data_IF_144609627301
#
_entry.id   IF_144609627301
#
_cell.length_a   1.000
_cell.length_b   1.000
_cell.length_c   1.000
_cell.angle_alpha   90.00
_cell.angle_beta   90.00
_cell.angle_gamma   90.00
#
_symmetry.space_group_name_H-M   'P 1'
#
loop_
_entity.id
_entity.type
_entity.pdbx_description
1 polymer ?
#
# COMPACT_ATOMS: atom_id res chain seq x y z
N UNK A 1 38.38 1.78 -23.79
CA UNK A 1 37.60 2.98 -22.42
C UNK A 1 36.31 2.91 -23.23
N UNK A 2 35.59 2.27 -23.62
CA UNK A 2 33.95 1.64 -24.10
C UNK A 2 33.81 1.01 -23.38
N UNK A 3 34.16 -0.59 -23.13
CA UNK A 3 33.65 -1.50 -21.92
C UNK A 3 33.83 -0.86 -20.77
N UNK A 4 34.41 -0.40 -20.14
CA UNK A 4 35.00 0.05 -18.79
C UNK A 4 33.13 1.06 -18.42
N UNK A 5 33.00 1.64 -19.03
CA UNK A 5 31.89 2.93 -18.83
C UNK A 5 30.72 2.51 -19.26
N UNK A 6 30.42 0.93 -20.07
CA UNK A 6 29.32 0.44 -20.28
C UNK A 6 28.97 -0.46 -19.21
N UNK A 7 29.63 -1.32 -18.73
CA UNK A 7 29.75 -1.78 -17.29
C UNK A 7 29.03 -1.25 -16.19
N UNK A 8 29.57 0.07 -15.71
CA UNK A 8 29.44 1.01 -14.92
C UNK A 8 28.06 1.77 -15.63
N UNK A 9 27.66 1.75 -16.45
CA UNK A 9 26.33 2.15 -16.80
C UNK A 9 25.35 1.24 -16.58
N UNK A 10 25.48 -0.13 -16.60
CA UNK A 10 24.24 -0.80 -16.21
C UNK A 10 24.29 -1.36 -15.03
N UNK A 11 25.46 -1.40 -14.13
CA UNK A 11 25.69 -1.48 -12.75
C UNK A 11 24.98 -0.07 -12.32
N UNK A 12 25.10 0.66 -12.47
CA UNK A 12 23.81 2.53 -11.87
C UNK A 12 22.77 1.99 -12.14
N UNK A 13 22.43 1.54 -13.51
CA UNK A 13 21.00 0.97 -13.81
C UNK A 13 20.28 -0.02 -13.06
N UNK A 14 21.29 -1.09 -12.89
CA UNK A 14 20.86 -2.03 -11.60
C UNK A 14 20.59 -1.35 -10.36
N UNK A 15 20.92 -0.78 -9.87
CA UNK A 15 21.16 -0.11 -8.40
C UNK A 15 19.84 1.01 -7.76
N UNK A 16 18.93 1.41 -9.26
CA UNK A 16 18.70 2.00 -9.35
C UNK A 16 16.66 1.35 -9.56
N UNK A 17 16.73 0.24 -10.11
CA UNK A 17 15.94 -0.71 -10.21
C UNK A 17 15.71 -1.48 -8.64
N UNK A 18 16.57 -1.46 -7.71
CA UNK A 18 16.27 -1.81 -6.60
C UNK A 18 15.78 -1.58 -5.40
N UNK A 19 14.94 0.09 -6.05
CA UNK A 19 14.92 1.05 -4.58
C UNK A 19 13.29 1.08 -4.79
N UNK A 20 12.41 0.76 -6.48
CA UNK A 20 11.19 0.82 -6.31
C UNK A 20 10.83 -0.08 -5.10
N UNK A 21 11.07 -1.65 -5.56
CA UNK A 21 10.58 -2.93 -4.50
C UNK A 21 10.53 -2.60 -3.46
N UNK A 22 11.91 -1.75 -2.69
CA UNK A 22 12.42 -1.66 -1.09
C UNK A 22 11.32 -1.04 -0.76
N UNK A 23 10.66 0.30 -1.04
CA UNK A 23 9.79 0.80 -0.16
C UNK A 23 8.46 0.50 -0.08
N UNK A 24 7.74 -0.27 -1.06
CA UNK A 24 6.97 -1.50 -0.98
C UNK A 24 7.05 -1.99 0.10
N UNK A 25 8.43 -3.04 0.15
CA UNK A 25 8.76 -3.87 0.99
C UNK A 25 8.66 -3.60 2.57
N UNK A 26 9.18 -2.07 2.62
CA UNK A 26 9.46 -1.70 4.15
C UNK A 26 7.75 -1.04 4.57
N UNK A 27 7.22 -0.99 4.07
CA UNK A 27 5.91 -0.31 4.49
C UNK A 27 4.93 -1.82 4.82
N UNK A 28 5.38 -2.83 4.13
CA UNK A 28 4.67 -4.45 4.24
C UNK A 28 5.19 -4.36 5.73
N UNK A 29 6.59 -4.46 5.67
CA UNK A 29 7.10 -4.52 6.63
C UNK A 29 6.50 -4.12 8.25
N UNK A 30 6.75 -2.91 8.19
CA UNK A 30 6.50 -1.84 9.16
C UNK A 30 4.94 -2.40 9.38
N UNK A 31 4.06 -2.39 8.53
CA UNK A 31 2.52 -2.58 8.76
C UNK A 31 2.61 -4.06 9.31
N UNK A 32 3.15 -5.21 9.48
CA UNK A 32 3.18 -6.68 9.83
C UNK A 32 3.83 -6.49 10.89
N UNK A 33 5.48 -5.88 11.12
CA UNK A 33 5.31 -5.66 12.41
C UNK A 33 4.27 -5.37 13.24
N UNK A 34 2.73 -5.11 13.45
CA UNK A 34 2.22 -4.90 14.56
C UNK A 34 1.31 -6.05 14.59
N UNK A 35 1.44 -7.40 13.77
CA UNK A 35 1.12 -8.65 13.81
C UNK A 35 1.29 -9.07 15.37
N UNK A 36 0.50 -9.16 16.51
CA UNK A 36 0.45 -9.84 17.36
C UNK A 36 0.35 -8.61 18.77
N UNK A 37 0.58 -7.32 18.23
CA UNK A 37 0.00 -6.19 19.02
C UNK A 37 -1.35 -5.56 19.24
N UNK A 38 -1.99 -4.75 20.28
CA UNK A 38 -2.94 -4.65 20.14
C UNK A 38 -3.52 -3.45 19.23
N UNK A 39 -4.57 -3.65 18.62
CA UNK A 39 -5.17 -2.78 17.83
C UNK A 39 -5.09 -1.09 18.06
N UNK A 40 -5.70 -0.78 19.47
CA UNK A 40 -5.90 0.42 19.94
C UNK A 40 -5.12 1.22 19.64
N UNK A 41 -3.29 0.83 19.95
CA UNK A 41 -2.31 1.33 19.48
C UNK A 41 -1.88 1.60 18.52
N UNK A 42 -2.14 0.69 17.41
CA UNK A 42 -1.92 0.49 15.76
C UNK A 42 -2.69 1.63 15.43
N UNK A 43 -4.07 2.18 15.39
CA UNK A 43 -5.10 3.35 15.68
C UNK A 43 -4.31 4.55 15.98
N UNK A 44 -3.57 4.39 17.43
CA UNK A 44 -2.98 5.83 17.52
C UNK A 44 -2.35 6.57 16.60
N UNK A 45 -1.63 5.11 15.73
CA UNK A 45 -0.04 5.60 15.27
C UNK A 45 -0.78 5.85 13.93
N UNK A 46 -1.79 5.42 13.37
CA UNK A 46 -2.53 5.02 11.89
C UNK A 46 -3.37 5.93 11.36
N UNK A 47 -3.94 5.93 12.78
CA UNK A 47 -5.55 6.73 12.28
C UNK A 47 -6.70 5.69 12.78
N UNK A 48 -7.64 6.44 12.02
CA UNK A 48 -9.09 5.10 12.79
C UNK A 48 -9.11 4.48 11.13
N UNK A 49 -9.84 3.08 10.94
CA UNK A 49 -10.02 2.33 9.62
C UNK A 49 -11.28 3.17 8.92
N UNK A 50 -11.65 3.68 7.33
CA UNK A 50 -12.53 3.81 6.94
C UNK A 50 -13.53 2.63 6.87
N UNK A 51 -13.79 1.63 6.68
CA UNK A 51 -14.84 0.34 6.92
C UNK A 51 -13.88 -0.99 8.08
N UNK A 52 -15.03 -1.65 8.33
CA UNK A 52 -14.85 -2.58 9.28
C UNK A 52 -15.93 -3.51 9.06
N UNK A 53 -15.29 -5.02 9.04
CA UNK A 53 -16.03 -6.06 8.21
C UNK A 53 -15.77 -7.20 8.84
N UNK A 54 -16.51 -7.96 9.20
CA UNK A 54 -16.40 -9.29 9.51
C UNK A 54 -15.90 -10.42 8.48
N UNK A 55 -15.62 -11.33 9.16
CA UNK A 55 -14.65 -12.21 7.94
C UNK A 55 -15.42 -13.57 8.19
N UNK A 56 -16.31 -13.81 7.36
CA UNK A 56 -16.87 -15.93 6.87
C UNK A 56 -15.89 -16.52 6.44
N UNK A 57 -15.43 -17.74 7.55
CA UNK A 57 -16.76 -17.96 8.44
C UNK A 57 -16.18 -18.17 9.95
N UNK A 58 -14.70 -16.56 10.28
CA UNK A 58 -14.67 -17.06 11.63
C UNK A 58 -15.24 -15.94 12.56
N UNK A 59 -16.27 -15.78 13.30
CA UNK A 59 -16.67 -15.06 13.63
C UNK A 59 -16.08 -14.25 14.66
N UNK A 60 -14.93 -14.37 14.98
CA UNK A 60 -14.09 -14.10 15.85
C UNK A 60 -12.90 -13.09 15.48
N UNK A 61 -13.31 -12.95 14.25
CA UNK A 61 -12.21 -12.06 13.66
C UNK A 61 -13.44 -10.85 13.00
N UNK A 62 -12.31 -9.83 13.11
CA UNK A 62 -13.09 -8.46 12.42
C UNK A 62 -11.80 -8.03 11.55
N UNK A 63 -12.18 -7.29 10.68
CA UNK A 63 -11.27 -6.71 9.81
C UNK A 63 -11.29 -5.18 9.61
N UNK A 64 -10.52 -4.42 10.12
CA UNK A 64 -10.28 -3.16 9.78
C UNK A 64 -9.24 -2.79 8.52
N UNK A 65 -10.42 -1.86 7.44
CA UNK A 65 -9.99 -1.93 6.21
C UNK A 65 -9.55 0.13 6.21
N UNK A 66 -7.92 -0.10 5.97
CA UNK A 66 -7.57 1.23 5.37
C UNK A 66 -7.35 1.66 3.84
N UNK A 67 -7.59 2.29 3.55
CA UNK A 67 -7.67 3.14 2.87
C UNK A 67 -6.56 4.34 1.90
N UNK A 68 -5.67 4.28 1.47
CA UNK A 68 -5.13 5.09 0.88
C UNK A 68 -4.85 5.66 -0.90
N UNK A 69 -5.09 6.78 -0.86
CA UNK A 69 -5.06 7.18 -2.33
C UNK A 69 -4.06 8.55 -2.80
N UNK A 70 -3.46 8.27 -3.56
CA UNK A 70 -2.60 9.33 -3.82
C UNK A 70 -2.93 9.51 -5.79
N UNK A 71 -2.90 10.98 -6.12
CA UNK A 71 -2.10 11.22 -7.56
C UNK A 71 -0.83 10.58 -7.97
N UNK A 72 -0.52 10.14 -9.14
CA UNK A 72 0.57 9.38 -10.07
C UNK A 72 1.15 11.35 -10.48
N UNK A 73 2.10 12.01 -9.82
CA UNK A 73 2.42 12.92 -10.51
C UNK A 73 2.91 12.87 -11.93
N UNK A 74 3.38 11.59 -12.04
CA UNK A 74 3.93 10.95 -13.49
C UNK A 74 3.23 11.09 -14.67
N UNK A 75 1.58 11.17 -14.33
CA UNK A 75 0.18 10.64 -15.14
C UNK A 75 0.36 11.85 -16.19
N UNK A 76 0.66 11.18 -17.74
CA UNK A 76 0.81 11.92 -18.72
C UNK A 76 -0.42 12.95 -18.62
N UNK A 77 -0.44 13.93 -19.28
CA UNK A 77 -1.22 14.78 -19.15
C UNK A 77 -2.54 14.61 -20.33
N UNK A 78 -2.18 13.68 -21.34
CA UNK A 78 -2.68 12.78 -22.07
C UNK A 78 -3.78 12.00 -21.64
N UNK A 79 -3.84 11.36 -20.26
CA UNK A 79 -4.88 10.65 -19.27
C UNK A 79 -5.70 11.09 -18.63
N UNK A 80 -5.85 12.65 -18.53
CA UNK A 80 -6.92 13.44 -18.02
C UNK A 80 -6.37 13.84 -16.78
N UNK A 81 -7.14 14.81 -15.82
CA UNK A 81 -6.87 15.28 -14.60
C UNK A 81 -6.00 14.12 -13.78
N UNK A 82 -5.70 13.98 -13.13
CA UNK A 82 -5.43 13.28 -11.87
C UNK A 82 -6.18 12.96 -10.61
N UNK A 83 -6.73 14.09 -10.57
CA UNK A 83 -8.30 14.10 -9.77
C UNK A 83 -9.21 13.22 -10.66
N UNK A 84 -9.31 13.23 -11.54
CA UNK A 84 -10.82 12.49 -12.47
C UNK A 84 -9.83 11.08 -12.59
N UNK A 85 -8.72 10.72 -13.25
CA UNK A 85 -8.25 9.33 -12.30
C UNK A 85 -8.44 8.98 -11.18
N UNK A 86 -8.86 9.90 -10.14
CA UNK A 86 -8.93 8.99 -8.59
C UNK A 86 -10.13 9.23 -8.54
N UNK A 87 -11.77 9.50 -9.09
CA UNK A 87 -12.56 9.57 -9.55
C UNK A 87 -13.07 8.59 -9.75
N UNK A 88 -12.16 7.92 -11.04
CA UNK A 88 -12.66 6.56 -11.76
C UNK A 88 -12.28 5.66 -11.01
N UNK A 89 -10.65 5.35 -10.24
CA UNK A 89 -10.53 4.78 -9.49
C UNK A 89 -11.28 4.34 -8.73
N UNK A 90 -11.92 5.22 -7.77
CA UNK A 90 -13.07 4.89 -6.33
C UNK A 90 -14.36 4.27 -7.27
N UNK A 91 -14.48 4.14 -8.67
CA UNK A 91 -15.95 3.83 -9.16
C UNK A 91 -15.47 2.27 -9.76
N UNK A 92 -14.13 2.11 -10.32
CA UNK A 92 -13.93 0.85 -10.86
C UNK A 92 -12.18 0.20 -10.29
N UNK A 93 -12.38 -0.59 -9.39
CA UNK A 93 -11.33 -0.45 -8.87
C UNK A 93 -10.61 -1.39 -9.81
N UNK A 94 -10.50 -1.48 -11.19
CA UNK A 94 -9.40 -2.81 -12.51
C UNK A 94 -8.91 -1.34 -13.11
N UNK A 95 -9.70 0.21 -12.65
CA UNK A 95 -9.00 1.50 -13.20
C UNK A 95 -8.14 2.02 -13.16
N UNK A 96 -7.26 1.32 -12.23
CA UNK A 96 -5.76 1.83 -11.94
C UNK A 96 -4.46 2.31 -12.55
N UNK A 97 -4.82 1.95 -14.26
CA UNK A 97 -3.88 2.37 -15.22
C UNK A 97 -3.87 3.85 -15.02
N UNK A 98 -4.26 4.28 -14.92
CA UNK A 98 -4.08 6.24 -15.38
C UNK A 98 -3.67 7.10 -14.46
N UNK A 99 -3.26 7.12 -13.46
CA UNK A 99 -2.77 8.33 -12.55
C UNK A 99 -3.11 8.09 -11.16
N UNK A 100 -4.24 7.27 -10.67
CA UNK A 100 -4.09 6.71 -9.42
C UNK A 100 -3.44 6.01 -8.80
N UNK A 101 -3.16 6.00 -7.46
CA UNK A 101 -2.62 5.49 -7.00
C UNK A 101 -3.17 5.20 -5.20
N UNK A 102 -3.25 3.81 -5.53
CA UNK A 102 -3.98 3.00 -4.36
C UNK A 102 -3.59 1.63 -3.41
N UNK A 103 -3.64 2.27 -2.28
CA UNK A 103 -3.19 0.74 -0.93
C UNK A 103 -4.47 0.43 -0.25
N UNK A 104 -5.31 -0.77 -0.28
CA UNK A 104 -5.56 -0.71 0.77
C UNK A 104 -5.04 -2.05 1.75
N UNK A 105 -5.75 -1.49 2.89
CA UNK A 105 -4.83 -2.31 4.23
C UNK A 105 -6.16 -3.07 4.68
N UNK A 106 -5.51 -4.33 4.66
CA UNK A 106 -6.72 -5.12 5.83
C UNK A 106 -5.76 -5.51 6.88
N UNK A 107 -6.41 -5.54 8.47
CA UNK A 107 -6.04 -5.27 9.31
C UNK A 107 -7.11 -6.32 10.49
N UNK A 108 -6.86 -7.71 10.13
CA UNK A 108 -7.59 -8.80 10.84
C UNK A 108 -7.54 -8.69 12.39
N UNK A 109 -8.55 -8.59 12.78
CA UNK A 109 -8.00 -8.69 14.53
C UNK A 109 -9.30 -9.69 15.08
N UNK A 110 -8.71 -10.28 16.68
CA UNK A 110 -9.61 -11.09 17.16
C UNK A 110 -10.22 -9.95 18.06
N UNK A 111 -11.58 -10.15 18.07
CA UNK A 111 -12.32 -9.27 18.92
C UNK A 111 -12.45 -9.14 20.25
N UNK A 112 -12.31 -10.34 20.57
CA UNK A 112 -11.84 -10.72 22.18
C UNK A 112 -11.07 -10.21 22.85
N UNK A 113 -9.69 -10.13 21.98
CA UNK A 113 -8.47 -10.11 22.73
C UNK A 113 -7.52 -8.62 22.29
N UNK A 114 -8.33 -8.49 21.10
CA UNK A 114 -8.34 -7.23 20.09
C UNK A 114 -6.42 -7.19 19.91
N UNK A 115 -6.20 -8.40 19.85
CA UNK A 115 -5.12 -8.48 18.91
C UNK A 115 -5.04 -8.62 17.15
N UNK A 116 -3.81 -7.63 16.79
CA UNK A 116 -3.46 -8.10 15.50
C UNK A 116 -3.52 -9.66 15.27
N UNK A 117 -3.91 -10.09 14.14
CA UNK A 117 -3.78 -11.70 14.11
C UNK A 117 -3.53 -11.57 12.20
N UNK A 118 -3.72 -10.91 11.62
CA UNK A 118 -3.07 -10.72 10.50
C UNK A 118 -3.04 -9.43 9.49
N UNK A 119 -2.55 -8.67 8.49
CA UNK A 119 -2.59 -8.03 7.66
C UNK A 119 -2.44 -8.15 6.29
N UNK A 120 -3.01 -7.54 6.13
CA UNK A 120 -2.74 -8.23 3.82
C UNK A 120 -3.20 -6.47 3.07
N UNK A 121 -2.63 -6.63 1.92
CA UNK A 121 -2.60 -5.38 1.04
C UNK A 121 -2.78 -5.91 -0.53
N UNK A 122 -3.22 -4.78 -1.32
CA UNK A 122 -3.77 -4.56 -2.28
C UNK A 122 -3.28 -3.35 -3.04
N UNK A 123 -3.01 -3.46 -4.21
CA UNK A 123 -2.63 -1.90 -4.60
C UNK A 123 -1.00 -1.30 -5.20
N UNK A 124 -1.03 -0.23 -5.43
CA UNK A 124 0.31 -0.19 -6.38
C UNK A 124 0.89 0.99 -5.48
N UNK A 125 0.13 1.62 -4.18
CA UNK A 125 0.34 2.41 -3.46
C UNK A 125 1.01 2.16 -2.01
N UNK A 126 1.36 1.09 -1.81
CA UNK A 126 1.70 0.44 -0.28
C UNK A 126 2.77 0.94 0.13
N UNK A 127 3.16 1.93 0.56
CA UNK A 127 4.16 2.69 0.61
C UNK A 127 4.30 4.16 1.86
N UNK A 128 5.57 3.56 2.84
CA UNK A 128 5.82 4.84 3.91
C UNK A 128 5.26 6.02 3.65
N UNK A 129 5.21 6.56 3.85
CA UNK A 129 5.18 8.60 4.45
C UNK A 129 6.69 8.59 4.34
N UNK A 130 7.30 9.42 3.53
CA UNK A 130 8.64 9.84 3.86
C UNK A 130 8.33 11.22 4.89
#
# INVERSE_FOLDING_TARGET
>A
MFKHTFKIILLLLFIISLFSCATRQKYIDQQKAWIGKNIDQYMKVFGYPENVISVSPNPNIQTYVYIRTAVNPETPALAGSAVNSLVMANRDPQFVQFGALKCTTWVSIDKDTKLIKNITFRGNYCATRN
#
